data_IF_812500301811
#
_entry.id   IF_812500301811
#
_cell.length_a   1.000
_cell.length_b   1.000
_cell.length_c   1.000
_cell.angle_alpha   90.00
_cell.angle_beta   90.00
_cell.angle_gamma   90.00
#
_symmetry.space_group_name_H-M   'P 1'
#
loop_
_entity.id
_entity.type
_entity.pdbx_description
1 polymer ?
2 polymer ?
#
loop_
_entity_poly.entity_id
_entity_poly.type
_entity_poly.pdbx_seq_one_letter_code
_entity_poly.pdbx_strand_id
2 'polyribonucleotide' 'GCGUUGGCCAACGCUU' ?
#
# COMPACT_ATOMS: atom_id res chain seq x y z
N UNK A 7 18.98 15.49 3.05
CA UNK A 7 18.17 14.31 3.36
C UNK A 7 17.88 14.20 4.84
N UNK A 8 16.60 14.09 5.17
CA UNK A 8 16.17 13.93 6.54
C UNK A 8 15.32 12.66 6.51
N UNK A 9 15.21 11.96 7.63
CA UNK A 9 14.33 10.80 7.69
C UNK A 9 13.12 11.08 8.54
N UNK A 10 11.96 10.73 7.99
CA UNK A 10 10.72 10.77 8.73
C UNK A 10 10.66 9.37 9.27
N UNK A 11 11.01 9.24 10.55
CA UNK A 11 11.12 7.94 11.22
C UNK A 11 9.87 7.59 11.99
N UNK A 13 7.76 4.83 14.72
CA UNK A 13 7.70 3.72 15.67
C UNK A 13 6.34 3.82 16.34
N UNK A 14 5.68 2.71 16.63
CA UNK A 14 4.45 2.81 17.42
C UNK A 14 4.73 2.67 18.92
N UNK A 15 4.57 3.78 19.63
CA UNK A 15 4.80 3.83 21.06
C UNK A 15 3.71 3.07 21.80
N UNK A 16 2.46 3.31 21.40
CA UNK A 16 1.31 2.70 22.06
C UNK A 16 0.40 1.98 21.08
N UNK A 17 0.63 0.67 20.92
CA UNK A 17 -0.19 -0.23 20.09
C UNK A 17 -1.61 -0.37 20.62
N UNK A 18 -2.51 -0.90 19.78
CA UNK A 18 -3.92 -1.04 20.13
C UNK A 18 -4.21 -2.22 21.07
N UNK A 19 -4.87 -1.94 22.20
CA UNK A 19 -5.15 -2.93 23.24
C UNK A 19 -6.12 -4.04 22.81
N UNK A 20 -6.19 -5.10 23.60
CA UNK A 20 -6.94 -6.30 23.23
C UNK A 20 -8.47 -6.10 23.09
N UNK A 21 -8.95 -4.90 23.43
CA UNK A 21 -10.39 -4.57 23.38
C UNK A 21 -11.11 -4.90 22.05
N UNK A 22 -10.45 -4.68 20.91
CA UNK A 22 -11.10 -4.94 19.62
C UNK A 22 -10.16 -5.19 18.44
N UNK A 27 -8.23 -8.32 13.81
CA UNK A 27 -7.95 -7.09 13.08
C UNK A 27 -6.45 -6.85 13.13
N UNK A 28 -5.82 -7.59 14.03
CA UNK A 28 -4.37 -7.62 14.24
C UNK A 28 -3.71 -6.24 14.43
N UNK A 29 -2.47 -6.11 13.94
CA UNK A 29 -1.64 -4.89 14.11
C UNK A 29 -0.57 -4.80 13.02
N UNK A 30 -0.23 -3.59 12.59
CA UNK A 30 0.80 -3.43 11.56
C UNK A 30 1.79 -2.29 11.86
N UNK A 31 2.82 -2.56 12.68
CA UNK A 31 3.84 -1.63 13.14
C UNK A 31 4.76 -1.17 12.01
N UNK A 32 5.01 0.15 11.92
CA UNK A 32 5.85 0.70 10.84
C UNK A 32 7.33 0.33 10.94
N UNK A 33 7.80 -0.10 12.11
CA UNK A 33 9.22 -0.39 12.27
C UNK A 33 9.58 -1.81 11.86
N UNK A 34 8.57 -2.64 11.60
CA UNK A 34 8.83 -4.00 11.14
C UNK A 34 9.35 -4.00 9.72
N UNK A 35 9.18 -2.87 9.02
CA UNK A 35 9.81 -2.70 7.72
C UNK A 35 10.82 -1.56 7.78
N UNK A 36 11.91 -1.72 7.03
CA UNK A 36 12.99 -0.74 7.01
C UNK A 36 12.70 0.44 6.09
N UNK A 37 11.85 0.21 5.09
CA UNK A 37 11.54 1.21 4.07
C UNK A 37 10.55 2.27 4.53
N UNK A 38 10.93 3.54 4.38
CA UNK A 38 10.19 4.65 5.01
C UNK A 38 10.17 5.91 4.14
N UNK A 39 9.70 7.01 4.70
CA UNK A 39 9.69 8.26 3.96
C UNK A 39 10.66 9.27 4.53
N UNK A 40 11.18 10.13 3.66
CA UNK A 40 12.18 11.09 4.04
C UNK A 40 12.10 12.33 3.19
N UNK A 41 12.83 13.38 3.57
CA UNK A 41 12.65 14.71 3.00
C UNK A 41 13.95 15.34 2.50
N UNK A 42 13.98 15.75 1.25
CA UNK A 42 15.20 16.27 0.63
C UNK A 42 15.52 17.73 0.96
N UNK A 43 16.82 18.06 0.87
CA UNK A 43 17.38 19.35 1.28
C UNK A 43 17.09 20.48 0.29
N UNK A 44 17.83 21.58 0.48
CA UNK A 44 17.53 22.93 -0.01
C UNK A 44 16.60 23.63 0.98
N UNK A 45 16.27 22.92 2.05
CA UNK A 45 15.37 23.45 3.06
C UNK A 45 16.02 23.71 4.43
N UNK A 46 15.47 24.68 5.19
CA UNK A 46 15.91 24.89 6.57
C UNK A 46 15.40 23.81 7.52
N UNK A 47 16.09 23.60 8.63
CA UNK A 47 15.73 22.57 9.57
C UNK A 47 14.60 22.99 10.51
N UNK A 48 13.51 22.21 10.52
CA UNK A 48 12.37 22.39 11.42
C UNK A 48 12.70 21.94 12.84
N UNK A 49 11.67 21.92 13.69
CA UNK A 49 11.80 21.44 15.06
C UNK A 49 11.11 20.07 15.23
N UNK A 50 11.17 19.52 16.44
CA UNK A 50 10.53 18.23 16.74
C UNK A 50 9.30 18.41 17.62
N UNK A 54 3.37 12.68 17.13
CA UNK A 54 2.77 11.35 17.00
C UNK A 54 1.45 11.40 16.21
N UNK A 55 1.21 10.42 15.34
CA UNK A 55 -0.10 10.30 14.65
C UNK A 55 -0.79 9.00 15.06
N UNK A 56 -2.12 9.02 15.05
CA UNK A 56 -2.87 7.88 15.58
C UNK A 56 -3.51 7.03 14.48
N UNK A 57 -2.94 5.84 14.27
CA UNK A 57 -3.19 5.02 13.09
C UNK A 57 -4.22 3.90 13.29
N UNK A 58 -4.36 3.07 12.26
CA UNK A 58 -5.18 1.87 12.38
C UNK A 58 -4.50 0.87 13.26
N UNK A 59 -3.17 0.95 13.29
CA UNK A 59 -2.34 0.01 14.04
C UNK A 59 -2.11 0.51 15.46
N UNK A 60 -2.77 1.62 15.79
CA UNK A 60 -2.64 2.23 17.09
C UNK A 60 -1.81 3.51 17.04
N UNK A 61 -1.48 4.03 18.22
CA UNK A 61 -0.70 5.26 18.33
C UNK A 61 0.72 5.07 17.83
N UNK A 62 1.15 5.94 16.92
CA UNK A 62 2.49 5.84 16.36
C UNK A 62 3.24 7.16 16.46
N UNK A 63 4.29 7.17 17.27
CA UNK A 63 5.15 8.34 17.41
C UNK A 63 6.14 8.49 16.26
N UNK A 64 6.35 9.76 15.91
CA UNK A 64 7.04 10.18 14.70
C UNK A 64 8.26 11.05 15.02
N UNK A 65 9.38 10.78 14.34
CA UNK A 65 10.61 11.51 14.62
C UNK A 65 11.38 11.91 13.36
N UNK A 66 11.59 13.20 13.18
CA UNK A 66 12.40 13.67 12.06
C UNK A 66 13.87 13.80 12.46
N UNK A 67 14.76 13.18 11.68
CA UNK A 67 16.19 13.26 12.00
C UNK A 67 17.01 13.66 10.79
N UNK A 68 18.18 14.23 11.02
CA UNK A 68 19.05 14.55 9.89
C UNK A 68 19.95 13.36 9.60
N UNK A 69 20.15 13.12 8.31
CA UNK A 69 20.87 11.95 7.84
C UNK A 69 22.07 12.36 7.02
N UNK A 70 21.85 13.08 5.93
CA UNK A 70 22.97 13.70 5.25
C UNK A 70 22.68 15.16 4.93
N UNK A 71 23.48 16.04 5.52
CA UNK A 71 23.39 17.47 5.27
C UNK A 71 24.43 17.87 4.24
N UNK A 72 24.06 18.80 3.37
CA UNK A 72 25.00 19.37 2.42
C UNK A 72 25.43 18.41 1.32
N UNK A 73 24.47 17.67 0.79
CA UNK A 73 24.74 16.80 -0.34
C UNK A 73 24.22 17.46 -1.61
N UNK A 75 22.81 16.54 -5.28
CA UNK A 75 22.33 15.41 -6.06
C UNK A 75 22.08 15.81 -7.51
N UNK A 76 22.33 14.87 -8.41
CA UNK A 76 22.21 15.09 -9.84
C UNK A 76 20.82 15.57 -10.25
N UNK A 77 20.76 16.40 -11.29
CA UNK A 77 19.49 16.89 -11.81
C UNK A 77 18.66 15.72 -12.31
N UNK A 78 19.33 14.66 -12.75
CA UNK A 78 18.66 13.43 -13.15
C UNK A 78 17.94 12.82 -11.95
N UNK A 80 17.37 14.21 -9.20
CA UNK A 80 16.44 15.20 -8.67
C UNK A 80 15.10 15.11 -9.37
N UNK A 81 15.15 14.98 -10.70
CA UNK A 81 13.95 14.81 -11.51
C UNK A 81 13.24 13.54 -11.09
N UNK A 82 14.00 12.46 -10.88
CA UNK A 82 13.44 11.21 -10.39
C UNK A 82 12.74 11.34 -9.02
N UNK A 83 13.36 12.06 -8.10
CA UNK A 83 12.82 12.20 -6.75
C UNK A 83 11.59 13.09 -6.73
N UNK A 84 11.58 14.09 -7.60
CA UNK A 84 10.41 14.99 -7.69
C UNK A 84 9.23 14.29 -8.39
N UNK A 85 9.53 13.58 -9.47
CA UNK A 85 8.56 12.76 -10.17
C UNK A 85 7.91 11.81 -9.19
N UNK A 86 8.73 11.06 -8.46
CA UNK A 86 8.20 10.20 -7.42
C UNK A 86 7.42 10.94 -6.33
N UNK A 87 7.85 12.14 -5.97
CA UNK A 87 7.11 12.95 -4.98
C UNK A 87 5.67 13.12 -5.42
N UNK A 88 5.50 13.66 -6.63
CA UNK A 88 4.18 13.87 -7.21
C UNK A 88 3.42 12.56 -7.37
N UNK A 89 4.13 11.47 -7.66
CA UNK A 89 3.51 10.16 -7.74
C UNK A 89 2.96 9.70 -6.39
N UNK A 90 3.58 10.16 -5.30
CA UNK A 90 3.09 9.80 -3.99
C UNK A 90 1.82 10.56 -3.76
N UNK A 91 1.84 11.85 -4.06
CA UNK A 91 0.69 12.66 -3.66
C UNK A 91 -0.55 12.66 -4.56
N UNK A 92 -0.35 12.59 -5.86
CA UNK A 92 -1.47 12.44 -6.78
C UNK A 92 -1.99 11.01 -6.80
N UNK A 93 -1.08 10.04 -6.94
CA UNK A 93 -1.47 8.63 -7.04
C UNK A 93 -1.74 7.81 -5.76
N UNK A 94 -0.88 7.92 -4.74
CA UNK A 94 -1.05 7.06 -3.57
C UNK A 94 -2.17 7.57 -2.67
N UNK A 95 -2.16 8.86 -2.41
CA UNK A 95 -3.28 9.50 -1.78
C UNK A 95 -3.98 10.29 -2.88
N UNK A 96 -5.11 10.91 -2.59
CA UNK A 96 -5.78 11.72 -3.60
C UNK A 96 -6.15 13.07 -3.01
N UNK A 97 -5.56 14.14 -3.54
CA UNK A 97 -5.80 15.48 -2.99
C UNK A 97 -5.78 16.57 -4.07
N UNK A 111 5.21 22.74 4.18
CA UNK A 111 5.62 21.36 4.47
C UNK A 111 7.12 21.14 4.26
N UNK A 112 7.46 20.77 3.03
CA UNK A 112 8.84 20.63 2.54
C UNK A 112 8.89 20.14 1.10
N UNK A 113 10.11 19.98 0.58
CA UNK A 113 10.39 19.54 -0.79
C UNK A 113 10.06 18.05 -0.84
N UNK A 114 10.48 17.36 -1.89
CA UNK A 114 10.03 15.99 -2.14
C UNK A 114 10.10 15.02 -0.96
N UNK A 115 9.02 14.26 -0.78
CA UNK A 115 9.02 13.11 0.10
C UNK A 115 9.57 11.97 -0.76
N UNK A 116 10.36 11.08 -0.15
CA UNK A 116 11.11 10.07 -0.89
C UNK A 116 11.15 8.76 -0.09
N UNK A 117 11.35 7.63 -0.78
CA UNK A 117 11.59 6.39 -0.05
C UNK A 117 13.03 6.27 0.48
N UNK A 118 13.16 5.74 1.69
CA UNK A 118 14.47 5.47 2.26
C UNK A 118 14.51 3.99 2.63
N UNK A 119 15.71 3.43 2.68
CA UNK A 119 15.90 2.00 2.93
C UNK A 119 17.29 1.78 3.51
N UNK A 120 17.79 0.55 3.51
CA UNK A 120 19.14 0.29 3.99
C UNK A 120 20.17 0.39 2.86
N UNK A 126 16.32 3.43 5.90
CA UNK A 126 16.83 4.57 6.64
C UNK A 126 18.17 5.05 6.08
N UNK A 127 18.92 4.13 5.48
CA UNK A 127 20.19 4.45 4.83
C UNK A 127 19.96 4.94 3.39
N UNK A 128 20.51 6.13 3.10
CA UNK A 128 20.46 6.72 1.76
C UNK A 128 19.04 6.92 1.22
N UNK A 129 18.89 6.68 -0.08
CA UNK A 129 17.69 6.92 -0.83
C UNK A 129 17.57 5.65 -1.61
N UNK A 130 16.35 5.23 -1.93
CA UNK A 130 16.25 4.02 -2.71
C UNK A 130 15.99 4.41 -4.15
N UNK A 131 17.02 4.30 -4.97
CA UNK A 131 16.90 4.63 -6.39
C UNK A 131 16.31 3.47 -7.17
N UNK A 132 16.61 2.24 -6.74
CA UNK A 132 16.06 1.06 -7.38
C UNK A 132 14.57 1.01 -7.14
N UNK A 133 14.14 1.44 -5.95
CA UNK A 133 12.73 1.40 -5.61
C UNK A 133 11.97 2.40 -6.46
N UNK A 135 12.92 3.77 -9.32
CA UNK A 135 12.96 3.34 -10.73
C UNK A 135 12.01 2.17 -10.98
N UNK A 136 11.87 1.29 -9.99
CA UNK A 136 10.96 0.16 -10.07
C UNK A 136 9.52 0.67 -10.17
N UNK A 137 9.15 1.59 -9.29
CA UNK A 137 7.81 2.19 -9.30
C UNK A 137 7.56 2.85 -10.64
N UNK A 138 8.58 3.54 -11.14
CA UNK A 138 8.46 4.30 -12.38
C UNK A 138 8.39 3.43 -13.64
N UNK A 139 8.53 2.11 -13.46
CA UNK A 139 8.40 1.18 -14.59
C UNK A 139 6.98 1.18 -15.18
N UNK A 140 6.03 1.77 -14.45
CA UNK A 140 4.69 2.00 -14.97
C UNK A 140 3.98 0.70 -15.35
N UNK A 149 -2.42 -9.11 -19.88
CA UNK A 149 -2.74 -10.22 -19.00
C UNK A 149 -3.49 -11.33 -19.74
N UNK A 150 -2.74 -12.20 -20.41
CA UNK A 150 -3.36 -13.30 -21.16
C UNK A 150 -3.31 -14.64 -20.41
N UNK A 151 -4.46 -15.10 -19.94
CA UNK A 151 -4.56 -16.36 -19.21
C UNK A 151 -5.37 -17.37 -20.02
N UNK A 152 -4.75 -18.47 -20.43
CA UNK A 152 -5.46 -19.52 -21.15
C UNK A 152 -5.41 -20.84 -20.39
N UNK A 153 -6.03 -21.89 -20.92
CA UNK A 153 -5.86 -23.23 -20.36
C UNK A 153 -4.53 -23.75 -20.86
N UNK A 154 -4.14 -23.29 -22.06
CA UNK A 154 -2.84 -23.56 -22.62
C UNK A 154 -1.82 -22.59 -22.03
N UNK A 155 -2.31 -21.49 -21.50
CA UNK A 155 -1.47 -20.45 -20.92
C UNK A 155 -2.05 -20.06 -19.56
N UNK A 156 -1.82 -20.90 -18.53
CA UNK A 156 -2.52 -20.80 -17.25
C UNK A 156 -2.05 -19.66 -16.36
N UNK A 157 -2.71 -19.51 -15.22
CA UNK A 157 -2.34 -18.52 -14.24
C UNK A 157 -1.58 -19.18 -13.09
N UNK A 158 -0.43 -18.61 -12.75
CA UNK A 158 0.42 -19.14 -11.70
C UNK A 158 0.26 -18.31 -10.44
N UNK A 159 0.14 -18.98 -9.31
CA UNK A 159 -0.02 -18.30 -8.03
C UNK A 159 1.20 -18.46 -7.12
N UNK A 160 1.93 -17.37 -6.92
CA UNK A 160 3.03 -17.35 -5.96
C UNK A 160 2.55 -16.63 -4.71
N UNK A 161 2.67 -17.29 -3.57
CA UNK A 161 2.13 -16.76 -2.30
C UNK A 161 2.80 -15.47 -1.87
N UNK A 162 4.11 -15.42 -1.99
CA UNK A 162 4.91 -14.25 -1.63
C UNK A 162 4.36 -12.94 -2.21
N UNK A 163 3.91 -13.00 -3.47
CA UNK A 163 3.47 -11.81 -4.16
C UNK A 163 2.27 -11.18 -3.47
N UNK A 164 1.52 -11.97 -2.72
CA UNK A 164 0.34 -11.46 -2.03
C UNK A 164 0.54 -11.16 -0.56
N UNK A 165 1.75 -11.41 -0.06
CA UNK A 165 1.99 -11.25 1.36
C UNK A 165 2.04 -9.81 1.84
N UNK A 166 2.93 -9.01 1.27
CA UNK A 166 2.83 -7.58 1.49
C UNK A 166 2.36 -7.02 0.17
N UNK A 167 1.07 -6.69 0.11
CA UNK A 167 0.47 -6.36 -1.17
C UNK A 167 -0.74 -5.43 -1.09
N UNK A 168 -0.80 -4.49 -2.03
CA UNK A 168 -2.01 -3.72 -2.27
C UNK A 168 -2.49 -4.12 -3.66
N UNK A 169 -3.77 -4.49 -3.77
CA UNK A 169 -4.27 -4.99 -5.05
C UNK A 169 -5.41 -4.18 -5.62
N UNK A 170 -5.64 -4.39 -6.92
CA UNK A 170 -6.70 -3.73 -7.64
C UNK A 170 -7.50 -4.82 -8.33
N UNK A 171 -8.84 -4.71 -8.29
CA UNK A 171 -9.64 -5.53 -9.22
C UNK A 171 -9.40 -4.98 -10.61
N UNK A 172 -9.01 -5.80 -11.56
CA UNK A 172 -8.69 -5.27 -12.88
C UNK A 172 -9.98 -5.08 -13.65
N UNK A 173 -11.00 -5.68 -13.07
CA UNK A 173 -12.26 -5.95 -13.68
C UNK A 173 -13.18 -4.78 -13.62
N UNK A 174 -12.85 -3.82 -12.77
CA UNK A 174 -13.73 -2.67 -12.65
C UNK A 174 -13.00 -1.41 -12.27
N UNK A 175 -12.08 -1.03 -13.13
CA UNK A 175 -11.37 0.22 -13.00
C UNK A 175 -12.20 1.28 -13.69
N UNK A 176 -13.37 0.90 -14.15
CA UNK A 176 -14.19 1.88 -14.90
C UNK A 176 -14.43 3.22 -14.19
N UNK A 177 -14.41 3.24 -12.87
CA UNK A 177 -14.33 4.51 -12.14
C UNK A 177 -13.33 4.41 -10.98
N UNK A 178 -12.29 5.25 -11.03
CA UNK A 178 -11.36 5.46 -9.90
C UNK A 178 -10.86 4.20 -9.20
N UNK A 179 -9.88 3.49 -9.82
CA UNK A 179 -9.48 2.12 -9.42
C UNK A 179 -9.38 1.97 -7.93
N UNK A 180 -9.78 0.81 -7.42
CA UNK A 180 -9.83 0.61 -5.98
C UNK A 180 -8.59 -0.16 -5.50
N UNK A 181 -8.10 0.19 -4.31
CA UNK A 181 -6.88 -0.41 -3.77
C UNK A 181 -7.15 -1.02 -2.40
N UNK A 182 -6.69 -2.26 -2.23
CA UNK A 182 -6.98 -3.00 -1.02
C UNK A 182 -5.72 -3.65 -0.46
N UNK A 183 -5.55 -3.59 0.85
CA UNK A 183 -4.49 -4.37 1.48
C UNK A 183 -4.99 -5.81 1.47
N UNK A 184 -4.10 -6.78 1.29
CA UNK A 184 -4.55 -8.15 1.47
C UNK A 184 -4.64 -8.33 2.97
N UNK A 185 -5.86 -8.51 3.44
CA UNK A 185 -6.10 -8.66 4.85
C UNK A 185 -5.69 -10.08 5.21
N UNK A 186 -6.13 -11.02 4.40
CA UNK A 186 -5.90 -12.43 4.71
C UNK A 186 -5.76 -13.24 3.44
N UNK A 187 -5.07 -14.36 3.53
CA UNK A 187 -5.13 -15.34 2.46
C UNK A 187 -5.85 -16.58 2.96
N UNK A 188 -6.99 -16.89 2.33
CA UNK A 188 -7.79 -18.04 2.69
C UNK A 188 -7.36 -19.20 1.83
N UNK A 189 -6.71 -20.13 2.50
CA UNK A 189 -6.05 -21.25 1.86
C UNK A 189 -6.95 -22.46 1.85
N UNK A 190 -8.05 -22.36 2.59
CA UNK A 190 -9.05 -23.41 2.63
C UNK A 190 -10.12 -23.11 1.60
N UNK A 191 -9.91 -22.03 0.83
CA UNK A 191 -10.88 -21.61 -0.19
C UNK A 191 -10.33 -21.66 -1.61
N UNK A 192 -11.24 -21.76 -2.57
CA UNK A 192 -10.94 -21.69 -3.99
C UNK A 192 -12.05 -20.89 -4.66
N UNK A 193 -11.84 -20.45 -5.92
CA UNK A 193 -12.91 -19.75 -6.64
C UNK A 193 -14.20 -20.59 -6.80
N UNK A 194 -14.11 -21.89 -6.56
CA UNK A 194 -15.29 -22.74 -6.62
C UNK A 194 -16.03 -22.79 -5.28
N UNK A 195 -15.59 -21.98 -4.32
CA UNK A 195 -16.20 -21.98 -2.99
C UNK A 195 -17.55 -21.26 -2.96
N UNK A 196 -18.38 -21.64 -1.99
CA UNK A 196 -19.71 -21.07 -1.87
C UNK A 196 -19.66 -19.56 -1.72
N UNK A 197 -20.36 -18.86 -2.61
CA UNK A 197 -20.39 -17.41 -2.58
C UNK A 197 -21.25 -16.94 -1.42
N UNK A 198 -20.81 -15.86 -0.73
CA UNK A 198 -21.49 -15.36 0.47
C UNK A 198 -22.94 -14.94 0.25
N UNK A 199 -23.32 -14.75 -1.01
CA UNK A 199 -24.69 -14.36 -1.31
C UNK A 199 -25.35 -15.51 -2.04
N UNK A 200 -26.66 -15.70 -1.78
CA UNK A 200 -27.43 -16.83 -2.30
C UNK A 200 -27.57 -16.82 -3.81
N UNK A 201 -27.65 -15.64 -4.41
CA UNK A 201 -27.91 -15.49 -5.83
C UNK A 201 -26.82 -16.13 -6.67
N UNK A 202 -25.71 -16.47 -6.02
CA UNK A 202 -24.57 -17.07 -6.69
C UNK A 202 -24.03 -18.22 -5.84
N UNK A 203 -23.84 -19.37 -6.47
CA UNK A 203 -23.32 -20.52 -5.75
C UNK A 203 -21.80 -20.45 -5.60
N UNK A 204 -21.10 -20.01 -6.64
CA UNK A 204 -19.64 -19.95 -6.59
C UNK A 204 -19.06 -18.61 -7.02
N UNK A 205 -17.86 -18.30 -6.53
CA UNK A 205 -17.15 -17.08 -6.89
C UNK A 205 -16.89 -17.02 -8.38
N UNK A 206 -16.47 -18.15 -8.93
CA UNK A 206 -16.14 -18.22 -10.35
C UNK A 206 -17.39 -17.85 -11.10
N UNK A 207 -18.50 -18.35 -10.58
CA UNK A 207 -19.81 -18.06 -11.14
C UNK A 207 -20.20 -16.61 -10.92
N UNK A 208 -19.84 -16.04 -9.77
CA UNK A 208 -20.11 -14.62 -9.50
C UNK A 208 -19.48 -13.72 -10.56
N UNK A 209 -18.17 -13.87 -10.73
CA UNK A 209 -17.45 -13.07 -11.69
C UNK A 209 -17.84 -13.38 -13.13
N UNK A 210 -18.30 -14.61 -13.37
CA UNK A 210 -18.77 -14.98 -14.70
C UNK A 210 -20.08 -14.30 -15.06
N UNK A 211 -21.05 -14.38 -14.15
CA UNK A 211 -22.37 -13.80 -14.39
C UNK A 211 -22.32 -12.28 -14.42
N UNK A 212 -21.67 -11.65 -13.44
CA UNK A 212 -21.63 -10.18 -13.45
C UNK A 212 -20.58 -9.57 -14.38
N UNK A 213 -19.33 -10.03 -14.28
CA UNK A 213 -18.25 -9.39 -15.06
C UNK A 213 -17.84 -10.12 -16.35
N UNK A 214 -18.50 -11.24 -16.65
CA UNK A 214 -18.13 -12.11 -17.75
C UNK A 214 -16.65 -12.50 -17.68
N UNK A 215 -16.26 -13.01 -16.51
CA UNK A 215 -14.85 -13.32 -16.21
C UNK A 215 -14.53 -14.81 -16.05
N UNK A 216 -13.62 -15.29 -16.89
CA UNK A 216 -13.26 -16.70 -16.88
C UNK A 216 -11.91 -16.92 -16.21
N UNK A 217 -11.86 -17.90 -15.32
CA UNK A 217 -10.67 -18.16 -14.52
C UNK A 217 -9.92 -19.36 -15.06
N UNK A 218 -8.60 -19.23 -15.21
CA UNK A 218 -7.76 -20.34 -15.64
C UNK A 218 -7.14 -21.07 -14.45
N UNK A 219 -7.41 -20.59 -13.24
CA UNK A 219 -6.98 -21.27 -12.04
C UNK A 219 -8.13 -21.43 -11.06
N UNK A 220 -8.58 -22.66 -10.86
CA UNK A 220 -9.65 -22.89 -9.91
C UNK A 220 -9.10 -23.38 -8.57
N UNK A 221 -7.78 -23.54 -8.51
CA UNK A 221 -7.13 -24.01 -7.29
C UNK A 221 -6.55 -22.89 -6.44
N UNK A 222 -6.60 -21.66 -6.95
CA UNK A 222 -6.01 -20.52 -6.24
C UNK A 222 -6.78 -20.21 -4.96
N UNK A 223 -6.06 -19.82 -3.91
CA UNK A 223 -6.68 -19.41 -2.63
C UNK A 223 -7.29 -18.04 -2.79
N UNK A 224 -8.15 -17.64 -1.87
CA UNK A 224 -8.76 -16.34 -2.02
C UNK A 224 -8.12 -15.31 -1.10
N UNK A 225 -8.51 -14.05 -1.23
CA UNK A 225 -7.88 -12.99 -0.45
C UNK A 225 -8.89 -12.11 0.23
N UNK A 226 -8.99 -12.17 1.55
CA UNK A 226 -9.78 -11.17 2.25
C UNK A 226 -9.07 -9.84 2.11
N UNK A 227 -9.80 -8.77 1.82
CA UNK A 227 -9.18 -7.47 1.65
C UNK A 227 -9.83 -6.40 2.51
N UNK A 228 -9.03 -5.40 2.90
CA UNK A 228 -9.56 -4.19 3.53
C UNK A 228 -9.18 -2.97 2.66
N UNK A 229 -10.05 -1.97 2.63
CA UNK A 229 -9.85 -0.78 1.79
C UNK A 229 -8.69 0.12 2.27
N UNK A 230 -7.94 0.66 1.31
CA UNK A 230 -6.82 1.52 1.63
C UNK A 230 -7.20 2.99 1.82
N UNK A 231 -8.38 3.38 1.36
CA UNK A 231 -8.78 4.77 1.46
C UNK A 231 -9.09 5.08 2.91
N UNK A 232 -8.42 6.08 3.46
CA UNK A 232 -8.49 6.34 4.90
C UNK A 232 -8.71 7.82 5.27
N UNK A 233 -8.73 8.08 6.58
CA UNK A 233 -8.95 9.43 7.11
C UNK A 233 -7.76 10.32 6.79
N UNK A 234 -8.04 11.60 6.51
CA UNK A 234 -6.96 12.54 6.26
C UNK A 234 -6.33 13.11 7.53
N UNK A 235 -7.13 13.41 8.55
CA UNK A 235 -6.54 13.90 9.81
C UNK A 235 -6.49 12.80 10.86
N UNK A 236 -5.29 12.28 11.05
CA UNK A 236 -5.07 11.17 11.96
C UNK A 236 -4.58 11.65 13.32
N UNK A 237 -4.50 12.97 13.49
CA UNK A 237 -3.93 13.57 14.69
C UNK A 237 -4.72 13.29 15.96
N UNK A 238 -5.97 12.84 15.81
CA UNK A 238 -6.79 12.48 16.96
C UNK A 238 -7.40 11.09 16.81
N UNK A 239 -7.43 10.33 17.93
CA UNK A 239 -7.96 8.95 17.95
C UNK A 239 -9.46 8.89 17.60
N UNK A 267 -17.83 -11.70 3.22
CA UNK A 267 -17.78 -10.71 2.14
C UNK A 267 -16.36 -10.18 2.02
N UNK A 268 -16.13 -9.28 1.06
CA UNK A 268 -14.81 -8.71 0.84
C UNK A 268 -13.76 -9.79 0.59
N UNK A 269 -14.04 -10.66 -0.38
CA UNK A 269 -13.11 -11.70 -0.78
C UNK A 269 -12.76 -11.49 -2.25
N UNK A 270 -11.47 -11.52 -2.58
CA UNK A 270 -11.06 -11.30 -3.96
C UNK A 270 -10.30 -12.47 -4.54
N UNK A 271 -10.26 -12.51 -5.87
CA UNK A 271 -9.58 -13.57 -6.60
C UNK A 271 -8.27 -13.07 -7.17
N UNK A 272 -7.15 -13.65 -6.69
CA UNK A 272 -5.79 -13.25 -7.05
C UNK A 272 -5.64 -13.05 -8.54
N UNK A 273 -6.27 -13.94 -9.31
CA UNK A 273 -6.17 -13.96 -10.75
C UNK A 273 -6.91 -12.78 -11.39
N UNK A 274 -7.90 -12.26 -10.68
CA UNK A 274 -8.66 -11.11 -11.17
C UNK A 274 -8.06 -9.79 -10.69
N UNK A 275 -6.95 -9.88 -9.98
CA UNK A 275 -6.38 -8.70 -9.35
C UNK A 275 -4.94 -8.41 -9.75
N UNK A 276 -4.68 -7.14 -10.08
CA UNK A 276 -3.32 -6.64 -10.26
C UNK A 276 -2.70 -6.31 -8.91
N UNK A 277 -1.36 -6.38 -8.83
CA UNK A 277 -0.64 -6.03 -7.60
C UNK A 277 0.06 -4.68 -7.71
N UNK A 278 -0.05 -3.87 -6.65
CA UNK A 278 0.48 -2.52 -6.69
C UNK A 278 1.94 -2.44 -6.22
N UNK A 279 2.76 -1.65 -6.93
CA UNK A 279 4.20 -1.43 -6.69
C UNK A 279 4.51 -0.80 -5.34
N UNK A 280 3.53 -0.21 -4.67
CA UNK A 280 3.72 0.24 -3.30
C UNK A 280 3.27 -0.84 -2.35
N UNK A 281 4.22 -1.50 -1.68
CA UNK A 281 3.93 -2.56 -0.71
C UNK A 281 2.95 -2.09 0.36
N UNK A 282 2.04 -2.97 0.78
CA UNK A 282 1.02 -2.61 1.76
C UNK A 282 1.55 -1.89 3.01
N UNK A 283 2.67 -2.38 3.57
CA UNK A 283 3.25 -1.77 4.75
C UNK A 283 3.58 -0.29 4.51
N UNK A 284 4.31 -0.04 3.44
CA UNK A 284 4.71 1.32 3.07
C UNK A 284 3.50 2.16 2.74
N UNK A 285 2.46 1.53 2.18
CA UNK A 285 1.21 2.24 1.97
C UNK A 285 0.74 2.76 3.32
N UNK A 286 0.66 1.85 4.29
CA UNK A 286 0.15 2.14 5.62
C UNK A 286 0.95 3.26 6.26
N UNK A 287 2.25 3.25 5.99
CA UNK A 287 3.13 4.33 6.44
C UNK A 287 2.80 5.64 5.76
N UNK A 288 2.47 5.57 4.47
CA UNK A 288 2.27 6.77 3.66
C UNK A 288 1.01 7.48 4.06
N UNK A 289 0.01 6.71 4.48
CA UNK A 289 -1.25 7.29 4.92
C UNK A 289 -1.02 8.28 6.08
N UNK A 290 0.10 8.13 6.77
CA UNK A 290 0.45 9.08 7.82
C UNK A 290 0.93 10.41 7.25
N UNK A 291 1.53 10.38 6.06
CA UNK A 291 2.21 11.54 5.47
C UNK A 291 1.47 12.87 5.59
N UNK A 292 0.18 12.92 5.24
CA UNK A 292 -0.49 14.22 5.40
C UNK A 292 -0.56 14.68 6.86
N UNK A 293 -0.92 13.77 7.76
CA UNK A 293 -1.14 14.12 9.16
C UNK A 293 0.17 14.54 9.81
N UNK A 294 1.26 13.96 9.32
CA UNK A 294 2.61 14.38 9.69
C UNK A 294 2.80 15.80 9.22
N UNK A 295 2.68 16.00 7.91
CA UNK A 295 3.01 17.27 7.28
C UNK A 295 2.16 18.43 7.78
N UNK A 296 0.99 18.14 8.35
CA UNK A 296 0.08 19.19 8.78
C UNK A 296 0.70 20.07 9.84
N UNK A 297 1.09 19.51 10.99
CA UNK A 297 2.01 20.28 11.79
C UNK A 297 3.39 19.66 11.57
N UNK A 298 4.01 20.16 10.50
CA UNK A 298 5.44 20.17 10.22
C UNK A 298 5.57 21.54 9.58
N UNK A 299 4.84 21.68 8.47
CA UNK A 299 4.55 22.97 7.86
C UNK A 299 4.04 23.95 8.90
N UNK A 300 3.27 23.46 9.85
CA UNK A 300 2.65 24.32 10.87
C UNK A 300 3.02 23.90 12.29
#
# INVERSE_FOLDING_TARGET
SDQPCYLYVIGXVLTTPLPDELNFRRRKLYPPEDTTRCFGILTAKPIPQIPHFPVYTRSGEVTISIELKKSGFXLSLQXLELITRLHQYIFSHILRLEKPALEFKPTDADSAYCVLPLNVVNDSSTLDIDFKFXEDIEKSEARIGIPSTKYTKETPFVFKLEDYQDAVIIPRYRNFDQPHRFYVADVYTDLTPLSKFPSPEYETFAEYYKTKYNLDLTNLNQPLLDVDHTSSRLNLLTPRHLNQKGKALPLSSAEKRKAKWESLQNKQILVPELCAIHPIPASLWRKAVCLPSILYRLHCLL
#
